data_IF_814324854880
#
_entry.id   IF_814324854880
#
_cell.length_a   1.000
_cell.length_b   1.000
_cell.length_c   1.000
_cell.angle_alpha   90.00
_cell.angle_beta   90.00
_cell.angle_gamma   90.00
#
_symmetry.space_group_name_H-M   'P 1'
#
loop_
_entity.id
_entity.type
_entity.pdbx_description
1 polymer ?
#
# COMPACT_ATOMS: atom_id res chain seq x y z
N UNK A 1 25.72 -2.48 -8.83
CA UNK A 1 25.38 -2.54 -10.49
C UNK A 1 26.48 -3.99 -11.43
N UNK A 2 25.36 -4.69 -11.30
CA UNK A 2 25.77 -6.03 -11.79
C UNK A 2 25.03 -5.70 -13.17
N UNK A 3 25.44 -5.95 -14.15
CA UNK A 3 24.38 -6.18 -15.30
C UNK A 3 24.29 -7.44 -15.37
N UNK A 4 23.22 -7.81 -14.99
CA UNK A 4 22.23 -8.87 -15.65
C UNK A 4 22.01 -8.87 -16.57
N UNK A 5 23.24 -9.36 -17.59
CA UNK A 5 22.80 -10.07 -19.42
C UNK A 5 21.62 -10.92 -19.32
N UNK A 6 20.81 -10.13 -20.20
CA UNK A 6 20.02 -10.75 -20.91
C UNK A 6 19.89 -12.68 -21.15
N UNK A 7 18.68 -13.07 -20.84
CA UNK A 7 18.68 -14.54 -21.28
C UNK A 7 20.11 -15.50 -20.81
N UNK A 8 20.08 -16.18 -19.03
CA UNK A 8 20.26 -17.23 -18.83
C UNK A 8 20.19 -18.80 -19.58
N UNK A 9 18.96 -19.08 -20.66
CA UNK A 9 18.85 -19.91 -21.42
C UNK A 9 19.19 -19.45 -22.39
N UNK A 10 21.03 -19.90 -23.51
CA UNK A 10 21.08 -19.57 -24.40
C UNK A 10 21.26 -20.92 -24.76
N UNK A 11 21.30 -21.15 -26.65
CA UNK A 11 21.30 -22.22 -27.31
C UNK A 11 22.61 -23.09 -27.14
N UNK A 12 22.50 -23.94 -26.82
CA UNK A 12 23.88 -24.93 -26.83
C UNK A 12 25.04 -24.50 -27.79
N UNK A 13 26.14 -25.07 -27.53
CA UNK A 13 26.93 -24.37 -28.95
C UNK A 13 26.71 -25.59 -30.13
N UNK A 14 26.84 -25.52 -30.62
CA UNK A 14 26.39 -25.98 -32.17
C UNK A 14 27.31 -27.71 -32.16
N UNK A 15 26.31 -28.47 -31.72
CA UNK A 15 27.34 -29.85 -32.26
C UNK A 15 27.33 -29.89 -33.61
N UNK A 16 28.30 -30.94 -34.19
CA UNK A 16 28.65 -32.05 -35.55
C UNK A 16 27.41 -32.75 -35.57
N UNK A 17 26.31 -32.86 -36.58
CA UNK A 17 25.36 -33.67 -36.58
C UNK A 17 25.50 -35.09 -36.37
N UNK A 18 25.76 -35.52 -35.76
CA UNK A 18 25.94 -37.23 -36.03
C UNK A 18 24.82 -37.52 -37.03
N UNK A 19 25.12 -38.18 -38.21
CA UNK A 19 24.66 -38.73 -39.27
C UNK A 19 23.23 -38.91 -38.92
N UNK A 20 22.17 -37.85 -39.27
CA UNK A 20 21.09 -37.87 -39.54
C UNK A 20 20.81 -38.64 -40.65
N UNK A 21 20.40 -39.97 -40.54
CA UNK A 21 20.00 -40.89 -40.98
C UNK A 21 18.71 -39.95 -41.93
N UNK A 22 18.87 -39.54 -42.98
CA UNK A 22 17.96 -38.26 -43.89
C UNK A 22 16.63 -39.13 -44.91
N UNK A 23 15.86 -39.20 -44.33
CA UNK A 23 14.99 -39.97 -45.28
C UNK A 23 14.95 -38.45 -46.34
N UNK A 24 15.72 -38.82 -47.44
CA UNK A 24 16.26 -37.61 -48.49
C UNK A 24 14.83 -37.60 -49.07
N UNK A 25 13.55 -37.84 -48.96
CA UNK A 25 12.38 -37.76 -49.76
C UNK A 25 11.02 -37.81 -49.41
N UNK A 26 11.39 -37.25 -47.86
CA UNK A 26 9.81 -36.61 -46.98
C UNK A 26 9.84 -35.02 -47.65
N UNK A 27 8.19 -34.79 -47.93
CA UNK A 27 8.13 -33.44 -48.20
C UNK A 27 8.03 -32.40 -47.23
N UNK A 28 8.43 -32.95 -46.22
CA UNK A 28 7.48 -32.33 -44.49
C UNK A 28 8.98 -31.63 -44.20
N UNK A 29 8.12 -30.57 -43.15
CA UNK A 29 9.40 -30.23 -42.48
C UNK A 29 9.35 -31.43 -40.88
N UNK A 30 11.27 -31.42 -40.90
CA UNK A 30 11.36 -31.95 -39.50
C UNK A 30 12.01 -31.58 -38.36
N UNK A 31 10.82 -31.35 -37.22
CA UNK A 31 11.40 -30.93 -36.05
C UNK A 31 11.69 -32.16 -34.89
N UNK A 32 12.80 -31.76 -34.20
CA UNK A 32 13.45 -32.50 -33.42
C UNK A 32 13.11 -31.33 -31.76
N UNK A 33 12.50 -31.93 -30.69
CA UNK A 33 12.65 -31.13 -29.54
C UNK A 33 13.99 -31.83 -29.00
N UNK A 34 14.88 -30.36 -28.64
CA UNK A 34 15.69 -30.49 -27.73
C UNK A 34 15.57 -30.99 -26.40
N UNK A 35 14.97 -29.70 -25.50
CA UNK A 35 14.77 -30.12 -24.71
C UNK A 35 13.52 -29.11 -24.09
N UNK A 36 12.51 -29.67 -23.54
CA UNK A 36 11.06 -28.47 -23.42
C UNK A 36 11.38 -28.52 -21.71
N UNK A 37 10.45 -26.98 -21.19
CA UNK A 37 9.93 -26.94 -20.26
C UNK A 37 9.72 -27.46 -19.49
N UNK A 38 9.85 -28.01 -17.97
CA UNK A 38 9.00 -29.26 -17.15
C UNK A 38 7.35 -28.37 -17.22
N UNK A 39 7.08 -27.01 -17.03
CA UNK A 39 5.58 -26.16 -17.28
C UNK A 39 5.52 -25.57 -18.63
N UNK A 40 4.92 -26.52 -19.50
CA UNK A 40 5.01 -26.08 -20.45
C UNK A 40 2.89 -25.71 -20.16
N UNK A 41 2.59 -24.53 -20.14
CA UNK A 41 1.31 -23.79 -20.17
C UNK A 41 0.37 -23.64 -21.04
N UNK A 42 1.14 -23.21 -22.27
CA UNK A 42 0.82 -23.05 -23.83
C UNK A 42 1.74 -23.07 -24.43
N UNK A 43 1.84 -23.33 -25.39
CA UNK A 43 2.25 -24.00 -27.01
C UNK A 43 1.94 -22.79 -28.10
N UNK A 44 2.67 -22.74 -28.63
CA UNK A 44 2.64 -21.42 -30.00
C UNK A 44 1.58 -22.38 -30.56
N UNK A 45 0.63 -21.49 -30.82
CA UNK A 45 -0.70 -21.71 -31.83
C UNK A 45 -0.70 -20.31 -33.21
N UNK A 46 -1.08 -21.02 -34.58
CA UNK A 46 -1.69 -19.81 -35.07
C UNK A 46 -1.62 -18.42 -34.56
N UNK A 47 -1.62 -17.36 -35.37
CA UNK A 47 -1.68 -15.63 -34.85
C UNK A 47 -0.84 -15.63 -33.82
N UNK A 48 -0.18 -16.53 -33.25
CA UNK A 48 0.68 -16.01 -31.76
C UNK A 48 1.98 -15.26 -32.72
N UNK A 49 2.10 -14.32 -31.57
CA UNK A 49 3.52 -13.28 -31.79
C UNK A 49 4.89 -13.83 -30.78
N UNK A 50 5.37 -14.73 -31.01
CA UNK A 50 6.39 -15.43 -30.99
C UNK A 50 8.12 -14.32 -30.68
N UNK A 51 8.56 -14.48 -29.93
CA UNK A 51 10.14 -13.66 -29.39
C UNK A 51 11.27 -15.37 -29.58
N UNK A 52 11.95 -15.16 -30.07
CA UNK A 52 12.75 -16.42 -30.32
C UNK A 52 14.36 -16.13 -30.81
N UNK A 53 15.22 -17.06 -29.84
CA UNK A 53 16.16 -16.69 -30.05
C UNK A 53 16.80 -17.97 -31.58
N UNK A 54 17.70 -17.85 -32.47
CA UNK A 54 17.94 -18.82 -33.74
C UNK A 54 19.20 -18.53 -34.45
N UNK A 55 20.08 -20.06 -34.55
CA UNK A 55 21.43 -20.13 -35.09
C UNK A 55 20.80 -20.43 -36.62
N UNK A 56 20.90 -20.26 -37.97
CA UNK A 56 20.68 -20.71 -39.05
C UNK A 56 21.96 -20.94 -39.91
N UNK A 57 21.76 -22.64 -40.21
CA UNK A 57 22.93 -23.02 -40.46
C UNK A 57 22.20 -24.28 -41.83
N UNK A 58 23.73 -24.19 -42.85
CA UNK A 58 23.28 -24.66 -43.77
C UNK A 58 23.29 -26.71 -43.32
N UNK A 59 23.09 -27.67 -44.27
CA UNK A 59 23.63 -28.87 -43.84
C UNK A 59 24.70 -29.50 -43.56
N UNK A 60 25.51 -28.75 -43.93
CA UNK A 60 27.24 -28.92 -43.83
C UNK A 60 27.46 -28.16 -42.56
N UNK A 61 27.09 -27.54 -42.04
CA UNK A 61 27.13 -26.58 -41.03
C UNK A 61 27.58 -24.81 -40.85
N UNK A 62 27.82 -24.80 -42.78
CA UNK A 62 27.81 -23.53 -42.40
C UNK A 62 26.78 -22.51 -42.07
N UNK A 63 27.04 -21.71 -40.93
CA UNK A 63 26.13 -20.41 -40.51
C UNK A 63 25.83 -19.49 -41.59
N UNK A 64 24.94 -18.98 -41.94
CA UNK A 64 24.08 -18.14 -42.72
C UNK A 64 23.54 -16.78 -41.54
N UNK A 65 22.99 -17.24 -40.68
CA UNK A 65 22.35 -16.24 -40.18
C UNK A 65 22.14 -16.74 -38.76
N UNK A 66 22.04 -15.56 -37.49
CA UNK A 66 22.13 -15.47 -36.06
C UNK A 66 21.10 -14.79 -35.44
N UNK A 67 20.33 -14.57 -34.57
CA UNK A 67 19.53 -13.73 -33.40
C UNK A 67 20.79 -13.10 -32.66
N UNK A 68 21.68 -14.10 -32.35
CA UNK A 68 22.55 -13.42 -31.03
C UNK A 68 23.81 -12.54 -31.56
N UNK A 69 24.08 -12.80 -32.84
CA UNK A 69 25.34 -11.58 -33.95
C UNK A 69 24.68 -10.32 -33.56
N UNK A 70 23.20 -9.88 -34.12
CA UNK A 70 22.43 -8.84 -34.10
C UNK A 70 22.16 -8.64 -32.17
N UNK A 71 22.01 -9.65 -31.09
CA UNK A 71 21.97 -8.96 -30.03
C UNK A 71 20.35 -8.66 -29.66
N UNK A 72 19.48 -9.25 -30.38
CA UNK A 72 18.16 -9.03 -30.28
C UNK A 72 17.69 -10.66 -31.02
N UNK A 73 16.31 -10.59 -30.24
CA UNK A 73 15.52 -11.67 -30.59
C UNK A 73 14.75 -11.19 -32.27
N UNK A 74 14.90 -12.66 -32.58
CA UNK A 74 13.86 -12.59 -33.73
C UNK A 74 12.32 -12.42 -33.52
N UNK A 75 11.29 -11.67 -34.20
CA UNK A 75 9.77 -11.34 -33.61
C UNK A 75 8.81 -11.62 -34.82
N UNK A 76 8.07 -12.33 -34.63
CA UNK A 76 7.22 -12.84 -36.15
C UNK A 76 5.72 -13.09 -35.47
N UNK A 77 4.70 -13.06 -36.35
CA UNK A 77 3.69 -13.88 -36.23
C UNK A 77 3.35 -15.19 -36.53
N UNK A 78 3.50 -15.80 -36.09
CA UNK A 78 3.17 -17.40 -36.75
C UNK A 78 1.91 -17.89 -37.49
N UNK A 79 2.17 -18.63 -38.75
CA UNK A 79 1.30 -18.56 -39.84
C UNK A 79 0.07 -17.55 -40.43
N UNK A 80 0.99 -16.20 -40.53
CA UNK A 80 0.47 -15.36 -41.01
C UNK A 80 1.53 -15.22 -42.28
N UNK A 81 2.26 -16.12 -42.99
CA UNK A 81 2.96 -16.10 -44.08
C UNK A 81 4.19 -14.91 -43.81
N UNK A 82 4.38 -14.54 -42.60
CA UNK A 82 5.90 -13.41 -42.16
C UNK A 82 6.96 -14.12 -42.23
N UNK A 83 7.48 -15.66 -41.92
CA UNK A 83 8.07 -16.19 -41.88
C UNK A 83 8.40 -17.33 -43.44
N UNK A 84 9.35 -17.53 -43.80
CA UNK A 84 9.35 -19.13 -44.66
C UNK A 84 8.49 -20.28 -43.88
N UNK A 85 7.89 -20.49 -45.04
CA UNK A 85 6.56 -22.08 -44.78
C UNK A 85 7.16 -23.17 -43.65
N UNK A 86 8.52 -23.26 -44.11
CA UNK A 86 8.66 -24.17 -43.25
C UNK A 86 9.03 -23.50 -41.50
N UNK A 87 9.36 -22.59 -40.88
CA UNK A 87 9.57 -21.99 -39.69
C UNK A 87 7.92 -21.59 -39.25
N UNK A 88 7.12 -21.38 -40.06
CA UNK A 88 5.42 -21.03 -39.63
C UNK A 88 4.92 -22.91 -39.45
N UNK A 89 5.49 -23.94 -40.11
CA UNK A 89 5.08 -24.78 -39.89
C UNK A 89 5.95 -25.26 -37.95
N UNK A 90 7.44 -25.38 -38.56
CA UNK A 90 8.24 -25.90 -37.28
C UNK A 90 8.31 -25.07 -35.75
N UNK A 91 7.72 -23.91 -35.87
CA UNK A 91 7.54 -23.16 -34.81
C UNK A 91 5.82 -23.49 -33.90
N UNK A 92 5.28 -24.04 -34.79
CA UNK A 92 3.98 -24.66 -34.51
C UNK A 92 3.74 -25.27 -32.88
N UNK A 93 3.45 -25.84 -31.89
CA UNK A 93 3.65 -26.51 -30.53
C UNK A 93 4.42 -26.11 -29.74
N UNK A 94 5.98 -25.12 -29.66
CA UNK A 94 6.83 -24.89 -29.14
C UNK A 94 6.24 -24.41 -28.09
N UNK A 95 7.14 -24.57 -26.93
CA UNK A 95 6.68 -23.99 -25.52
C UNK A 95 7.95 -22.77 -24.91
N UNK A 96 7.30 -21.94 -24.08
CA UNK A 96 8.34 -20.97 -24.18
C UNK A 96 9.30 -21.70 -23.35
N UNK A 97 10.90 -21.09 -23.55
CA UNK A 97 12.02 -21.93 -23.06
C UNK A 97 12.47 -23.27 -23.85
N UNK A 98 11.19 -23.48 -24.66
CA UNK A 98 11.78 -25.22 -25.65
C UNK A 98 12.86 -24.51 -26.32
N UNK A 99 14.04 -25.77 -26.41
CA UNK A 99 15.22 -25.28 -27.64
C UNK A 99 14.17 -26.73 -28.52
N UNK A 100 14.39 -26.14 -30.43
CA UNK A 100 14.04 -26.70 -30.73
C UNK A 100 14.88 -26.82 -32.16
N UNK A 101 15.45 -28.05 -32.77
CA UNK A 101 15.47 -27.84 -34.02
C UNK A 101 14.94 -28.51 -35.35
N UNK A 102 15.02 -27.45 -35.93
CA UNK A 102 14.11 -27.34 -37.37
C UNK A 102 14.51 -27.64 -38.42
N UNK A 103 14.18 -28.47 -39.13
CA UNK A 103 15.27 -28.62 -40.75
C UNK A 103 14.04 -28.52 -41.74
N UNK A 104 14.32 -27.28 -42.52
CA UNK A 104 13.22 -27.09 -43.53
C UNK A 104 13.93 -27.55 -45.01
N UNK A 105 13.26 -28.17 -45.60
CA UNK A 105 13.43 -28.62 -47.18
C UNK A 105 13.50 -27.14 -47.73
N UNK A 106 14.14 -27.10 -49.29
CA UNK A 106 14.22 -26.17 -49.96
C UNK A 106 12.52 -25.48 -50.92
N UNK A 107 12.01 -26.12 -50.78
CA UNK A 107 10.54 -25.73 -51.13
C UNK A 107 9.94 -25.14 -50.55
N UNK A 108 10.26 -25.57 -48.84
CA UNK A 108 9.29 -24.40 -47.68
C UNK A 108 10.14 -23.67 -46.95
N UNK A 109 11.44 -23.11 -47.70
CA UNK A 109 12.51 -22.42 -47.85
C UNK A 109 12.35 -21.59 -48.53
N UNK A 110 13.54 -21.25 -49.51
CA UNK A 110 14.16 -20.38 -50.43
C UNK A 110 13.61 -21.01 -52.35
N UNK A 111 13.91 -22.02 -51.86
CA UNK A 111 13.47 -22.81 -53.42
C UNK A 111 14.59 -23.19 -54.15
N UNK A 112 13.69 -23.13 -55.52
CA UNK A 112 15.67 -23.17 -56.53
C UNK A 112 16.38 -21.67 -56.72
N UNK A 113 15.68 -20.52 -56.23
CA UNK A 113 16.32 -18.91 -56.41
C UNK A 113 17.38 -19.17 -55.12
N UNK A 114 16.94 -19.64 -54.18
CA UNK A 114 18.46 -19.02 -52.55
C UNK A 114 17.91 -17.89 -52.29
N UNK A 115 18.45 -17.15 -51.25
CA UNK A 115 17.99 -15.84 -51.01
C UNK A 115 19.83 -15.58 -50.19
N UNK A 116 20.10 -14.18 -51.44
CA UNK A 116 21.40 -13.48 -50.68
C UNK A 116 22.36 -14.36 -51.93
N UNK A 117 23.83 -14.23 -51.11
CA UNK A 117 24.77 -14.67 -50.94
C UNK A 117 25.35 -15.88 -50.29
N UNK A 118 24.80 -16.12 -48.82
CA UNK A 118 24.32 -16.82 -48.07
C UNK A 118 23.79 -17.97 -48.35
N UNK A 119 22.63 -17.99 -49.03
CA UNK A 119 21.91 -19.05 -48.97
C UNK A 119 21.44 -19.51 -50.31
N UNK A 120 22.26 -20.89 -50.99
CA UNK A 120 22.12 -21.11 -52.18
C UNK A 120 20.89 -21.80 -52.47
N UNK A 121 20.95 -22.22 -54.17
CA UNK A 121 20.11 -22.48 -54.97
C UNK A 121 19.91 -24.10 -54.31
N UNK A 122 18.50 -24.34 -54.12
CA UNK A 122 17.95 -25.77 -53.42
C UNK A 122 18.23 -26.06 -51.80
N UNK A 123 18.91 -25.03 -51.18
CA UNK A 123 19.87 -25.31 -49.84
C UNK A 123 18.63 -25.75 -48.92
N UNK A 124 18.82 -26.56 -48.12
CA UNK A 124 17.91 -27.62 -47.28
C UNK A 124 18.52 -26.29 -45.79
N UNK A 125 18.07 -25.72 -45.08
CA UNK A 125 17.72 -25.06 -43.96
C UNK A 125 18.04 -25.58 -43.01
N UNK A 126 18.36 -25.51 -41.81
CA UNK A 126 18.60 -25.79 -40.28
C UNK A 126 18.45 -25.04 -39.47
N UNK A 127 17.05 -24.81 -38.77
CA UNK A 127 17.30 -23.86 -37.50
C UNK A 127 17.28 -24.58 -36.01
N UNK A 128 18.21 -24.09 -35.15
CA UNK A 128 18.37 -24.39 -33.82
C UNK A 128 17.42 -22.95 -33.27
N UNK A 129 16.42 -23.48 -32.27
CA UNK A 129 15.47 -22.45 -31.75
C UNK A 129 15.48 -22.62 -30.38
N UNK A 130 16.10 -21.33 -29.81
CA UNK A 130 15.09 -21.36 -28.50
C UNK A 130 14.26 -20.21 -28.05
N UNK A 131 12.83 -20.76 -27.94
CA UNK A 131 11.64 -20.00 -27.90
C UNK A 131 11.76 -18.97 -26.10
N UNK A 132 11.56 -17.86 -26.62
CA UNK A 132 11.84 -16.79 -25.68
C UNK A 132 10.50 -16.28 -25.17
N UNK A 133 10.13 -16.20 -25.66
CA UNK A 133 7.88 -15.55 -24.85
C UNK A 133 7.12 -15.76 -26.28
N UNK A 134 5.89 -15.67 -25.45
CA UNK A 134 4.48 -15.87 -26.59
C UNK A 134 3.47 -15.12 -26.18
N UNK A 135 2.94 -14.67 -27.06
CA UNK A 135 1.65 -14.38 -26.58
C UNK A 135 0.67 -14.06 -27.94
N UNK A 136 -0.48 -13.86 -27.66
CA UNK A 136 -1.57 -13.55 -29.17
C UNK A 136 -1.55 -12.31 -28.40
N UNK A 137 -1.66 -11.42 -30.25
CA UNK A 137 -1.88 -9.98 -29.43
C UNK A 137 -3.44 -9.52 -29.14
N UNK A 138 -4.35 -10.06 -29.06
CA UNK A 138 -5.95 -10.37 -29.16
C UNK A 138 -5.90 -10.98 -27.24
N UNK A 139 -4.76 -11.26 -26.55
CA UNK A 139 -4.52 -11.68 -25.03
C UNK A 139 -5.29 -10.26 -24.52
N UNK A 140 -6.28 -11.11 -23.23
CA UNK A 140 -6.46 -9.95 -22.73
C UNK A 140 -5.31 -10.40 -20.75
N UNK A 141 -5.60 -9.61 -19.74
CA UNK A 141 -4.68 -9.78 -18.71
C UNK A 141 -5.53 -11.19 -18.41
N UNK A 142 -4.56 -11.98 -17.39
CA UNK A 142 -4.90 -12.81 -16.96
C UNK A 142 -4.55 -13.05 -15.60
N UNK A 143 -5.67 -13.26 -14.46
CA UNK A 143 -5.80 -13.52 -13.18
C UNK A 143 -5.49 -14.78 -12.39
N UNK A 144 -4.59 -15.23 -11.87
CA UNK A 144 -5.06 -16.23 -11.20
C UNK A 144 -4.80 -16.17 -9.64
N UNK A 145 -5.78 -16.53 -8.53
CA UNK A 145 -5.76 -15.84 -7.90
C UNK A 145 -5.05 -16.99 -6.94
N UNK A 146 -3.62 -17.23 -5.63
CA UNK A 146 -3.10 -18.27 -5.52
C UNK A 146 -3.84 -18.46 -4.16
N UNK A 147 -4.05 -17.09 -3.29
CA UNK A 147 -4.41 -17.63 -1.99
C UNK A 147 -5.27 -15.92 -1.78
N UNK A 148 -6.80 -16.34 -1.32
CA UNK A 148 -8.20 -15.67 -1.15
C UNK A 148 -8.01 -15.57 0.46
N UNK A 149 -7.81 -14.33 1.24
CA UNK A 149 -7.91 -14.90 2.58
C UNK A 149 -9.62 -14.62 3.01
N UNK A 150 -9.88 -15.28 3.89
CA UNK A 150 -11.32 -15.89 4.12
C UNK A 150 -11.88 -14.28 4.80
N UNK A 151 -11.13 -13.79 5.14
CA UNK A 151 -11.82 -12.47 5.79
C UNK A 151 -11.51 -11.29 5.19
N UNK A 152 -12.57 -10.82 3.65
CA UNK A 152 -12.18 -10.29 2.81
C UNK A 152 -13.55 -9.25 2.99
N UNK A 153 -13.07 -8.50 4.15
CA UNK A 153 -14.38 -7.52 4.81
C UNK A 153 -14.49 -6.07 3.41
N UNK A 154 -13.52 -5.50 2.85
CA UNK A 154 -13.22 -4.42 1.54
C UNK A 154 -12.35 -5.11 0.62
N UNK A 155 -12.77 -4.35 -0.21
CA UNK A 155 -11.93 -4.85 -1.66
C UNK A 155 -11.87 -3.47 -2.43
N UNK A 156 -10.06 -3.73 -2.70
CA UNK A 156 -9.57 -2.45 -3.08
C UNK A 156 -10.62 -2.17 -4.47
N UNK A 157 -10.20 -0.64 -4.57
CA UNK A 157 -11.45 0.23 -5.73
C UNK A 157 -10.47 1.42 -6.04
N UNK A 158 -10.93 1.92 -7.38
CA UNK A 158 -10.54 3.10 -8.17
C UNK A 158 -9.92 4.44 -7.31
N UNK A 159 -8.89 4.48 -7.00
CA UNK A 159 -8.31 5.36 -6.35
C UNK A 159 -7.66 5.05 -4.67
N UNK A 160 -7.92 3.95 -4.30
CA UNK A 160 -7.10 3.11 -3.35
C UNK A 160 -5.55 3.51 -3.21
N UNK A 161 -4.79 4.01 -2.47
CA UNK A 161 -3.32 3.59 -2.32
C UNK A 161 -3.12 2.38 -1.91
N UNK A 162 -2.50 1.29 -2.57
CA UNK A 162 -2.21 0.33 -1.99
C UNK A 162 -0.63 -0.34 -1.79
N UNK A 163 -0.29 -0.95 -1.07
CA UNK A 163 0.73 -1.47 -0.58
C UNK A 163 0.82 -2.81 -0.67
N UNK A 164 2.34 -3.24 -1.52
CA UNK A 164 2.15 -4.75 -2.13
C UNK A 164 3.56 -4.98 -2.35
N UNK A 165 3.76 -6.30 -2.11
CA UNK A 165 5.13 -7.07 -2.77
C UNK A 165 4.42 -7.83 -3.67
N UNK A 166 5.84 -8.05 -4.84
CA UNK A 166 5.44 -8.74 -6.05
C UNK A 166 7.19 -8.98 -6.69
N UNK A 167 6.99 -9.87 -7.25
CA UNK A 167 8.27 -10.74 -8.32
C UNK A 167 7.50 -10.82 -9.83
N UNK A 168 8.24 -10.28 -10.46
CA UNK A 168 8.39 -9.96 -11.79
C UNK A 168 9.10 -10.95 -12.90
N UNK A 169 8.74 -11.30 -13.36
CA UNK A 169 9.33 -12.49 -14.26
C UNK A 169 8.76 -12.69 -15.59
N UNK A 170 9.36 -12.85 -16.65
CA UNK A 170 9.14 -13.21 -17.63
C UNK A 170 8.26 -14.72 -18.13
N UNK A 171 8.10 -15.06 -19.26
CA UNK A 171 6.81 -16.16 -19.39
C UNK A 171 8.06 -17.62 -19.22
N UNK A 172 9.19 -17.10 -19.27
CA UNK A 172 10.33 -17.86 -19.06
C UNK A 172 10.88 -18.80 -17.73
N UNK A 173 10.50 -17.87 -16.72
CA UNK A 173 10.78 -17.76 -15.53
C UNK A 173 11.88 -16.87 -15.09
N UNK A 174 12.38 -16.28 -16.02
CA UNK A 174 13.69 -15.29 -15.40
C UNK A 174 12.92 -14.30 -15.05
N UNK A 175 13.60 -13.62 -13.41
CA UNK A 175 12.78 -12.44 -13.02
C UNK A 175 13.48 -11.19 -13.18
N UNK A 176 13.41 -10.36 -13.75
CA UNK A 176 13.59 -8.72 -14.05
C UNK A 176 13.25 -7.53 -13.43
N UNK A 177 12.68 -8.34 -12.12
CA UNK A 177 12.86 -7.21 -10.99
C UNK A 177 11.73 -8.05 -9.69
N UNK A 178 12.13 -7.52 -8.63
CA UNK A 178 11.26 -7.45 -7.24
C UNK A 178 11.28 -6.64 -6.48
N UNK A 179 10.16 -6.78 -5.54
CA UNK A 179 10.40 -5.57 -4.73
C UNK A 179 11.07 -5.98 -3.37
N UNK A 180 10.89 -7.67 -3.24
CA UNK A 180 11.82 -8.18 -1.66
C UNK A 180 13.41 -8.14 -1.96
N UNK A 181 14.04 -7.46 -3.36
CA UNK A 181 15.46 -7.12 -2.71
C UNK A 181 15.75 -5.84 -2.34
N UNK A 182 14.90 -4.99 -2.26
CA UNK A 182 14.58 -3.49 -1.91
C UNK A 182 14.39 -3.45 -0.63
N UNK A 183 13.68 -4.49 0.07
CA UNK A 183 13.32 -5.02 1.48
C UNK A 183 11.96 -4.10 1.65
N UNK A 184 11.06 -3.45 0.63
CA UNK A 184 9.92 -2.46 0.76
C UNK A 184 9.15 -2.70 -0.37
N UNK A 185 7.39 -2.60 0.14
CA UNK A 185 6.38 -2.75 -0.71
C UNK A 185 6.64 -1.44 -1.49
N UNK A 186 6.28 -1.90 -2.72
CA UNK A 186 5.99 -1.14 -4.15
C UNK A 186 4.65 -0.52 -3.63
N UNK A 187 4.23 1.08 -3.39
CA UNK A 187 3.01 2.17 -3.07
C UNK A 187 2.59 2.85 -3.91
N UNK A 188 1.36 2.83 -4.79
CA UNK A 188 0.81 3.25 -5.88
C UNK A 188 -0.52 3.27 -5.43
N UNK A 189 -1.09 4.63 -6.22
CA UNK A 189 -2.86 4.60 -6.17
C UNK A 189 -3.15 3.68 -7.54
N UNK A 190 -4.43 2.74 -7.12
CA UNK A 190 -4.49 2.14 -8.31
C UNK A 190 -5.86 2.30 -8.87
N UNK A 191 -5.65 2.17 -10.42
CA UNK A 191 -6.72 2.89 -11.27
C UNK A 191 -6.43 4.09 -11.14
N UNK A 192 -5.76 4.61 -11.91
CA UNK A 192 -5.27 6.17 -11.97
C UNK A 192 -4.44 6.17 -12.93
N UNK A 193 -3.45 5.48 -13.42
CA UNK A 193 -2.69 5.44 -14.29
C UNK A 193 -1.35 5.49 -13.98
N UNK A 194 -0.78 5.37 -12.67
CA UNK A 194 0.59 5.46 -11.80
C UNK A 194 1.61 4.29 -12.35
N UNK A 195 1.24 3.44 -12.55
CA UNK A 195 1.56 1.96 -13.24
C UNK A 195 0.80 1.46 -14.21
N UNK A 196 1.97 0.62 -15.45
CA UNK A 196 1.75 0.20 -16.42
C UNK A 196 -0.18 -0.46 -16.01
N UNK A 197 -1.04 -0.26 -17.57
CA UNK A 197 -2.52 -0.41 -17.51
C UNK A 197 -3.32 -2.10 -16.90
N UNK A 198 -2.09 -3.35 -17.32
CA UNK A 198 -2.22 -4.36 -16.81
C UNK A 198 -2.05 -4.53 -14.94
N UNK A 199 -1.55 -3.75 -14.58
CA UNK A 199 -1.07 -4.00 -13.06
C UNK A 199 -2.45 -2.75 -12.59
N UNK A 200 -2.81 -1.93 -12.93
CA UNK A 200 -3.95 -0.96 -12.60
C UNK A 200 -4.79 -1.59 -12.66
N UNK A 201 -5.39 -2.72 -13.36
CA UNK A 201 -6.49 -3.75 -13.43
C UNK A 201 -6.64 -4.65 -12.35
N UNK A 202 -5.38 -5.38 -12.45
CA UNK A 202 -4.88 -6.97 -11.03
C UNK A 202 -5.04 -6.36 -10.38
N UNK A 203 -4.89 -4.98 -9.64
CA UNK A 203 -5.14 -4.56 -8.26
C UNK A 203 -6.53 -4.33 -7.81
N UNK A 204 -7.32 -4.05 -8.94
CA UNK A 204 -8.48 -3.94 -8.58
C UNK A 204 -9.03 -5.22 -7.81
N UNK A 205 -10.44 -4.73 -6.99
CA UNK A 205 -11.35 -5.83 -6.20
C UNK A 205 -10.13 -7.06 -5.01
N UNK A 206 -8.40 -6.86 -4.94
CA UNK A 206 -8.27 -7.43 -4.05
C UNK A 206 -8.77 -7.03 -2.49
N UNK A 207 -8.35 -8.45 -1.95
CA UNK A 207 -8.36 -8.37 -0.47
C UNK A 207 -7.03 -8.08 0.05
N UNK A 208 -6.86 -7.70 1.34
CA UNK A 208 -5.61 -7.47 2.24
C UNK A 208 -5.37 -9.38 2.72
N UNK A 209 -3.64 -9.00 2.29
CA UNK A 209 -3.20 -10.12 2.11
C UNK A 209 -3.32 -11.48 1.10
N UNK A 210 -4.23 -10.88 0.20
CA UNK A 210 -4.33 -12.15 -0.90
C UNK A 210 -2.96 -11.85 -1.81
N UNK A 211 -2.72 -13.27 -2.55
CA UNK A 211 -1.66 -13.64 -3.20
C UNK A 211 -2.31 -13.91 -4.60
N UNK A 212 -1.64 -13.15 -5.73
CA UNK A 212 -2.28 -13.84 -7.02
C UNK A 212 -1.13 -13.59 -8.03
N UNK A 213 -1.39 -14.61 -8.99
CA UNK A 213 -0.93 -14.79 -10.07
C UNK A 213 -0.93 -13.67 -11.19
N UNK A 214 -0.11 -12.53 -11.55
CA UNK A 214 -0.68 -11.97 -12.78
C UNK A 214 0.04 -12.37 -14.60
N UNK A 215 -0.80 -12.01 -15.26
CA UNK A 215 0.17 -12.61 -16.89
C UNK A 215 -0.57 -11.07 -17.63
N UNK A 216 0.57 -10.35 -18.15
CA UNK A 216 0.09 -9.40 -18.51
C UNK A 216 0.65 -8.89 -20.17
N UNK A 217 -0.32 -8.64 -21.22
CA UNK A 217 0.41 -8.87 -22.48
C UNK A 217 0.89 -7.27 -22.79
N UNK A 218 2.05 -7.19 -24.02
CA UNK A 218 2.59 -6.32 -24.16
C UNK A 218 1.99 -5.00 -24.04
N UNK A 219 0.60 -5.16 -24.51
CA UNK A 219 -0.27 -3.60 -24.84
C UNK A 219 -0.77 -2.97 -23.54
N UNK A 220 -0.89 -3.77 -22.38
CA UNK A 220 -0.74 -3.57 -21.36
C UNK A 220 -0.11 -3.42 -20.45
N UNK A 221 1.32 -3.70 -20.69
CA UNK A 221 2.29 -3.53 -20.10
C UNK A 221 3.74 -1.99 -20.74
N UNK A 222 4.45 -2.41 -21.17
CA UNK A 222 5.26 -1.51 -21.73
C UNK A 222 5.41 -1.51 -23.40
N UNK A 223 4.47 -2.12 -24.17
CA UNK A 223 4.38 -2.47 -25.81
C UNK A 223 5.67 -3.19 -26.48
N UNK A 224 5.70 -2.13 -27.53
CA UNK A 224 6.67 -2.73 -28.76
C UNK A 224 8.05 -2.28 -28.35
N UNK A 225 8.19 -0.96 -27.80
CA UNK A 225 9.06 -0.77 -27.22
C UNK A 225 9.75 -0.77 -25.75
N UNK A 226 9.53 -1.86 -24.91
CA UNK A 226 10.14 -2.04 -23.83
C UNK A 226 10.67 -0.84 -22.86
N UNK A 227 11.40 -1.30 -21.76
CA UNK A 227 11.62 -0.41 -20.64
C UNK A 227 12.96 -0.82 -20.34
N UNK A 228 13.31 1.00 -19.55
CA UNK A 228 15.06 0.69 -18.92
C UNK A 228 16.20 -0.61 -19.58
N UNK A 229 15.58 -0.80 -21.08
CA UNK A 229 17.40 -2.20 -21.47
C UNK A 229 16.88 -3.23 -20.63
N UNK A 230 16.23 -3.49 -19.47
CA UNK A 230 15.92 -4.82 -18.82
C UNK A 230 14.47 -5.95 -19.24
N UNK A 231 13.82 -4.62 -19.98
CA UNK A 231 12.60 -5.25 -20.75
C UNK A 231 12.06 -5.12 -22.17
N UNK A 232 12.48 -6.43 -23.15
CA UNK A 232 12.56 -6.20 -23.98
C UNK A 232 11.00 -5.62 -24.84
N UNK A 233 11.26 -5.11 -25.98
CA UNK A 233 10.44 -5.21 -26.74
C UNK A 233 9.60 -6.40 -27.17
N UNK A 234 8.03 -5.85 -26.79
CA UNK A 234 6.86 -6.85 -27.14
C UNK A 234 6.87 -7.98 -25.83
N UNK A 235 7.46 -7.83 -24.93
CA UNK A 235 7.41 -8.79 -23.79
C UNK A 235 6.14 -9.08 -22.94
N UNK A 236 5.66 -10.26 -23.08
CA UNK A 236 4.92 -10.94 -21.54
C UNK A 236 5.32 -10.18 -20.50
N UNK A 237 4.77 -10.15 -19.69
CA UNK A 237 5.31 -9.93 -17.86
C UNK A 237 4.39 -11.06 -17.09
N UNK A 238 4.92 -11.46 -15.96
CA UNK A 238 4.69 -11.88 -15.25
C UNK A 238 4.77 -11.97 -13.83
N UNK A 239 3.60 -11.40 -12.87
CA UNK A 239 3.64 -10.74 -11.09
C UNK A 239 3.37 -11.80 -10.36
N UNK A 240 3.87 -12.37 -9.39
CA UNK A 240 3.39 -12.79 -8.25
C UNK A 240 3.84 -11.51 -7.48
N UNK A 241 2.02 -11.48 -6.57
CA UNK A 241 1.53 -10.09 -5.88
C UNK A 241 1.19 -10.66 -4.54
N UNK A 242 1.77 -10.06 -3.53
CA UNK A 242 1.07 -10.09 -2.04
C UNK A 242 0.72 -8.32 -1.83
N UNK A 243 -0.30 -8.88 -1.54
CA UNK A 243 -1.14 -7.15 -0.81
C UNK A 243 -0.65 -7.33 0.33
N UNK A 244 -0.52 -6.19 0.99
CA UNK A 244 -0.11 -5.88 2.34
C UNK A 244 -1.44 -5.02 3.20
N UNK A 245 -1.38 -3.78 2.61
CA UNK A 245 -3.21 -3.41 2.79
C UNK A 245 -3.00 -2.53 1.57
N UNK A 246 -4.22 -1.69 2.39
CA UNK A 246 -4.50 -0.34 1.24
C UNK A 246 -5.52 0.43 2.01
N UNK A 247 -5.50 1.72 1.57
CA UNK A 247 -6.54 2.69 2.12
C UNK A 247 -6.65 3.54 0.92
N UNK A 248 -8.16 3.99 1.29
CA UNK A 248 -8.67 5.88 0.46
C UNK A 248 -8.05 6.94 1.21
N UNK A 249 -7.54 8.04 0.72
CA UNK A 249 -7.48 9.15 1.07
C UNK A 249 -9.10 10.07 1.62
N UNK A 250 -10.27 9.44 1.20
CA UNK A 250 -11.38 9.52 1.96
C UNK A 250 -11.61 8.62 2.94
N UNK A 251 -10.88 7.48 3.25
CA UNK A 251 -11.56 6.67 4.12
C UNK A 251 -11.60 7.38 5.24
N UNK A 252 -12.98 7.13 6.36
CA UNK A 252 -12.91 7.46 7.63
C UNK A 252 -12.77 6.62 8.54
N UNK A 253 -12.50 6.81 9.92
CA UNK A 253 -12.76 6.37 11.10
C UNK A 253 -13.56 5.13 10.90
N UNK A 254 -13.18 3.65 10.77
CA UNK A 254 -13.93 2.87 11.48
C UNK A 254 -14.22 2.21 12.96
N UNK A 255 -15.33 2.74 13.45
CA UNK A 255 -15.64 2.22 14.85
C UNK A 255 -16.05 1.02 15.29
N UNK A 256 -15.65 -0.44 15.55
CA UNK A 256 -16.63 -1.50 16.00
C UNK A 256 -16.63 -1.66 17.34
N UNK A 257 -17.94 -1.68 17.55
CA UNK A 257 -18.20 -1.70 19.51
C UNK A 257 -18.06 -2.97 19.39
N UNK A 258 -17.54 -3.45 20.09
CA UNK A 258 -17.00 -4.92 20.73
C UNK A 258 -17.88 -5.36 21.97
N UNK A 259 -17.65 -4.27 22.76
CA UNK A 259 -18.27 -4.98 23.89
C UNK A 259 -18.58 -3.56 24.63
N UNK A 260 -20.28 -3.42 25.33
CA UNK A 260 -21.00 -2.02 25.31
C UNK A 260 -21.51 -2.53 27.05
N UNK A 261 -20.90 -2.08 27.92
CA UNK A 261 -21.55 -2.21 29.46
C UNK A 261 -23.19 -2.00 29.40
N UNK A 262 -23.60 -2.36 30.67
CA UNK A 262 -25.66 -2.24 30.39
C UNK A 262 -25.73 -0.86 30.96
N UNK A 263 -24.98 -0.68 31.79
CA UNK A 263 -24.80 0.51 32.34
C UNK A 263 -24.17 2.05 32.00
N UNK A 264 -24.66 2.77 31.02
CA UNK A 264 -23.44 3.49 29.66
C UNK A 264 -24.51 4.69 29.95
N UNK A 265 -24.44 5.63 31.04
CA UNK A 265 -25.25 6.58 31.25
C UNK A 265 -24.78 8.03 31.11
N UNK A 266 -23.27 8.23 31.09
CA UNK A 266 -22.55 9.23 30.52
C UNK A 266 -20.97 8.61 29.50
N UNK A 267 -21.27 9.31 28.51
CA UNK A 267 -19.77 8.95 27.68
C UNK A 267 -18.93 10.18 27.70
N UNK A 268 -17.58 9.73 27.16
CA UNK A 268 -16.60 10.58 26.53
C UNK A 268 -16.91 11.76 26.19
N UNK A 269 -16.61 12.44 26.04
CA UNK A 269 -16.68 14.19 25.06
C UNK A 269 -15.27 15.06 24.62
N UNK A 270 -15.16 15.71 23.90
CA UNK A 270 -14.43 16.82 23.84
C UNK A 270 -13.83 17.35 24.95
N UNK A 271 -12.40 17.69 25.19
CA UNK A 271 -11.68 17.72 26.58
C UNK A 271 -11.73 16.65 27.39
N UNK A 272 -12.93 16.07 27.43
CA UNK A 272 -12.65 14.94 28.84
C UNK A 272 -11.04 14.16 28.54
N UNK A 273 -10.77 14.17 30.16
CA UNK A 273 -9.75 13.01 30.26
C UNK A 273 -9.95 11.61 30.65
N UNK A 274 -9.64 10.86 29.41
CA UNK A 274 -9.83 9.82 29.78
C UNK A 274 -8.49 9.34 29.74
N UNK A 275 -8.77 7.57 30.38
CA UNK A 275 -8.12 7.08 30.94
C UNK A 275 -7.96 5.32 29.98
N UNK A 276 -7.37 4.73 29.14
CA UNK A 276 -7.89 3.33 28.67
C UNK A 276 -6.45 2.75 28.08
N UNK A 277 -6.88 1.31 28.04
CA UNK A 277 -5.84 0.53 27.50
C UNK A 277 -6.54 0.25 26.64
N UNK A 278 -4.78 -0.08 24.86
CA UNK A 278 -5.13 -0.33 23.90
C UNK A 278 -4.08 -1.23 23.66
N UNK A 279 -4.17 -2.34 22.54
CA UNK A 279 -3.37 -3.04 21.55
C UNK A 279 -3.61 -2.18 20.43
N UNK A 280 -1.97 -2.08 19.53
CA UNK A 280 -2.36 -1.46 18.25
C UNK A 280 -1.71 -2.03 17.15
N UNK A 281 -2.36 -3.06 16.61
CA UNK A 281 -1.78 -3.33 15.03
C UNK A 281 -1.85 -3.17 13.61
N UNK A 282 -1.03 -3.76 12.93
CA UNK A 282 -1.44 -3.74 11.56
C UNK A 282 -2.69 -4.73 11.04
N UNK A 283 -3.01 -3.82 9.87
CA UNK A 283 -4.60 -5.03 9.05
C UNK A 283 -3.88 -6.73 8.91
N UNK A 284 -2.65 -6.67 8.84
CA UNK A 284 -2.28 -7.82 8.87
C UNK A 284 -2.02 -8.58 10.05
N UNK A 285 -2.38 -8.04 11.41
CA UNK A 285 -2.35 -8.57 12.82
C UNK A 285 -0.86 -8.33 13.51
N UNK A 286 0.03 -7.83 12.62
CA UNK A 286 1.58 -7.07 13.02
C UNK A 286 0.97 -6.45 14.48
N UNK A 287 1.87 -6.91 15.78
CA UNK A 287 1.51 -6.15 16.97
C UNK A 287 2.70 -4.77 16.39
N UNK A 288 2.14 -3.80 16.97
CA UNK A 288 2.98 -2.66 16.60
C UNK A 288 3.53 -1.86 18.39
N UNK A 289 2.53 -1.65 19.30
CA UNK A 289 2.36 -1.01 20.77
C UNK A 289 1.12 -1.42 21.41
N UNK A 290 1.35 -1.64 22.60
CA UNK A 290 0.51 -2.22 23.23
C UNK A 290 0.59 -0.81 24.82
N UNK A 291 -0.49 -0.36 25.47
CA UNK A 291 -0.52 0.32 26.77
C UNK A 291 0.17 -0.68 27.76
N UNK A 292 0.28 -1.78 27.55
CA UNK A 292 0.98 -2.81 28.65
C UNK A 292 2.08 -2.89 28.58
N UNK A 293 2.75 -1.97 27.12
CA UNK A 293 4.67 -1.81 27.33
C UNK A 293 4.97 -0.76 27.99
N UNK A 294 4.08 -0.20 28.94
CA UNK A 294 4.58 0.87 30.16
C UNK A 294 3.76 0.42 31.34
N UNK A 295 4.76 1.37 32.61
CA UNK A 295 4.26 0.82 33.74
C UNK A 295 3.19 2.11 34.23
N UNK A 296 2.38 2.69 33.06
CA UNK A 296 1.13 3.04 33.61
C UNK A 296 -0.04 3.20 32.57
N UNK A 297 -0.78 3.66 33.21
CA UNK A 297 -2.20 3.50 32.03
C UNK A 297 -2.16 4.74 31.68
N UNK A 298 -2.71 4.15 30.06
CA UNK A 298 -2.02 5.54 29.29
C UNK A 298 -3.47 6.70 29.42
N UNK A 299 -3.27 8.21 29.33
CA UNK A 299 -3.70 9.03 29.88
C UNK A 299 -4.51 10.14 28.39
N UNK A 300 -5.06 10.47 27.87
CA UNK A 300 -5.29 11.38 27.18
C UNK A 300 -6.28 12.67 27.50
N UNK A 301 -6.62 13.97 26.50
CA UNK A 301 -7.40 14.82 26.98
C UNK A 301 -8.08 15.21 25.06
N UNK A 302 -9.06 14.45 25.29
CA UNK A 302 -10.07 14.51 23.92
C UNK A 302 -10.08 15.80 23.65
N UNK A 303 -9.30 16.08 21.69
CA UNK A 303 -9.13 16.98 21.15
C UNK A 303 -8.21 18.21 21.43
N UNK A 304 -7.38 17.87 22.26
CA UNK A 304 -6.19 18.47 22.50
C UNK A 304 -4.73 18.04 21.60
N UNK A 305 -4.72 17.36 20.62
CA UNK A 305 -3.80 16.87 19.55
C UNK A 305 -2.57 16.04 20.65
N UNK A 306 -3.06 15.38 21.40
CA UNK A 306 -2.22 14.37 22.34
C UNK A 306 -1.69 13.08 21.79
N UNK A 307 -3.03 12.62 21.04
CA UNK A 307 -3.22 11.28 20.35
C UNK A 307 -3.02 11.57 18.63
N UNK A 308 -3.15 10.62 18.08
CA UNK A 308 -3.43 10.52 16.76
C UNK A 308 -5.25 10.91 16.45
N UNK A 309 -5.24 12.09 15.26
CA UNK A 309 -6.99 12.10 15.46
C UNK A 309 -8.21 10.90 15.12
N UNK A 310 -7.67 9.78 14.61
CA UNK A 310 -8.35 8.76 14.45
C UNK A 310 -8.74 7.83 15.70
N UNK A 311 -7.31 8.17 16.55
CA UNK A 311 -7.84 7.72 17.91
C UNK A 311 -8.45 8.24 18.69
N UNK A 312 -8.39 9.65 18.80
CA UNK A 312 -9.00 10.58 19.63
C UNK A 312 -10.32 10.51 19.37
N UNK A 313 -10.73 10.45 17.75
CA UNK A 313 -12.32 9.90 17.50
C UNK A 313 -12.75 8.85 18.03
N UNK A 314 -12.08 7.69 17.79
CA UNK A 314 -12.51 6.66 18.61
C UNK A 314 -12.72 6.40 19.74
N UNK A 315 -11.95 6.94 20.71
CA UNK A 315 -12.11 7.29 22.21
C UNK A 315 -13.45 8.12 22.39
N UNK A 316 -14.17 9.12 21.92
CA UNK A 316 -15.10 9.73 21.71
C UNK A 316 -16.41 8.99 22.07
N UNK A 317 -17.55 9.29 22.93
CA UNK A 317 -18.80 8.79 22.88
C UNK A 317 -18.49 7.26 23.62
N UNK A 318 -17.41 7.08 24.58
CA UNK A 318 -16.95 5.36 25.01
C UNK A 318 -17.93 5.68 26.40
N UNK A 319 -18.17 4.23 26.77
CA UNK A 319 -18.84 4.48 28.68
C UNK A 319 -17.36 3.41 29.07
N UNK A 320 -16.95 3.88 30.20
CA UNK A 320 -16.32 3.36 31.12
C UNK A 320 -16.50 1.45 31.13
N UNK A 321 -15.52 0.75 30.46
CA UNK A 321 -15.33 -0.63 30.62
C UNK A 321 -15.96 -0.94 28.86
N UNK A 322 -16.37 0.12 28.23
CA UNK A 322 -16.46 -0.56 26.50
C UNK A 322 -15.22 -0.21 26.39
N UNK A 323 -16.03 -1.76 24.97
CA UNK A 323 -14.04 -1.94 24.37
C UNK A 323 -14.71 -1.77 22.54
N UNK A 324 -13.57 -1.37 22.23
CA UNK A 324 -14.07 -1.24 20.83
C UNK A 324 -12.75 -2.07 19.69
N UNK A 325 -13.14 -2.49 19.09
CA UNK A 325 -11.60 -2.10 17.37
C UNK A 325 -11.87 -0.86 16.64
N UNK A 326 -11.26 0.24 16.53
CA UNK A 326 -11.01 1.09 15.65
C UNK A 326 -9.95 1.13 14.67
N UNK A 327 -10.14 0.90 13.23
CA UNK A 327 -9.57 1.04 12.08
C UNK A 327 -9.41 2.53 11.75
N UNK A 328 -7.70 2.87 12.00
CA UNK A 328 -7.12 4.71 11.89
C UNK A 328 -6.53 4.48 10.32
N UNK A 329 -6.98 5.09 9.32
CA UNK A 329 -6.95 5.56 7.84
C UNK A 329 -5.66 6.16 8.03
N UNK A 330 -4.38 6.39 7.30
CA UNK A 330 -3.06 6.75 7.54
C UNK A 330 -3.58 8.20 8.01
N UNK A 331 -4.37 9.56 6.60
CA UNK A 331 -4.54 9.97 6.93
C UNK A 331 -4.87 10.82 8.20
N UNK A 332 -5.19 10.04 9.22
CA UNK A 332 -5.67 10.28 10.35
C UNK A 332 -4.91 9.61 11.43
N UNK A 333 -3.96 9.23 10.78
CA UNK A 333 -2.98 8.37 12.30
C UNK A 333 -1.09 9.09 12.01
N UNK A 334 -0.46 8.60 11.70
CA UNK A 334 0.68 8.97 11.15
C UNK A 334 0.94 9.25 9.48
N UNK A 335 0.13 9.35 8.96
CA UNK A 335 0.48 9.41 7.16
C UNK A 335 1.68 8.62 6.58
N UNK A 336 1.77 9.58 5.13
CA UNK A 336 3.03 8.79 4.73
C UNK A 336 4.59 9.01 5.17
N UNK A 337 4.69 9.39 6.40
CA UNK A 337 6.04 9.72 7.00
C UNK A 337 6.02 8.49 7.84
N UNK A 338 5.00 7.65 7.99
CA UNK A 338 4.54 7.13 9.69
C UNK A 338 5.44 7.21 10.56
N UNK A 339 6.02 6.91 11.66
CA UNK A 339 6.56 7.00 12.61
C UNK A 339 7.10 5.80 13.33
N UNK A 340 8.51 6.54 14.08
CA UNK A 340 9.23 4.79 14.70
C UNK A 340 8.57 3.61 15.06
N UNK A 341 9.05 2.90 14.45
CA UNK A 341 8.39 1.65 14.68
C UNK A 341 6.58 0.97 13.97
N UNK A 342 6.09 2.20 13.23
CA UNK A 342 4.90 2.29 12.41
C UNK A 342 5.39 2.61 10.60
N UNK A 343 5.39 1.67 9.77
CA UNK A 343 5.64 2.13 8.24
C UNK A 343 4.69 3.17 7.78
N UNK A 344 5.40 3.94 6.76
CA UNK A 344 4.22 4.78 5.83
C UNK A 344 3.43 4.03 5.76
N UNK A 345 2.25 5.14 5.71
CA UNK A 345 0.96 4.79 5.03
C UNK A 345 0.03 3.65 5.96
N UNK A 346 0.49 3.37 6.79
CA UNK A 346 -0.17 2.31 7.53
C UNK A 346 -1.36 2.32 7.91
N UNK A 347 -2.15 1.68 7.58
CA UNK A 347 -3.45 1.66 8.16
C UNK A 347 -3.37 1.40 9.83
N UNK A 348 -3.83 1.54 10.90
CA UNK A 348 -3.76 0.84 11.79
C UNK A 348 -4.57 0.52 12.57
N UNK A 349 -5.36 -0.61 13.49
CA UNK A 349 -6.05 -1.26 14.04
C UNK A 349 -5.76 -1.04 16.01
N UNK A 350 -6.72 -0.62 16.06
CA UNK A 350 -6.82 -0.71 18.14
C UNK A 350 -7.74 -1.24 18.62
N UNK A 351 -7.75 -2.30 19.10
CA UNK A 351 -7.92 -2.99 20.47
C UNK A 351 -8.42 -1.87 21.44
N UNK A 352 -9.29 -1.22 22.05
CA UNK A 352 -9.46 -0.12 23.14
C UNK A 352 -10.40 -0.62 24.08
N UNK A 353 -10.01 -0.21 25.14
CA UNK A 353 -10.93 -0.44 26.70
C UNK A 353 -10.65 0.77 27.33
N UNK A 354 -12.04 1.54 27.71
CA UNK A 354 -11.84 3.00 28.36
C UNK A 354 -12.09 2.32 29.64
N UNK A 355 -11.11 2.48 30.63
CA UNK A 355 -11.05 2.33 31.96
C UNK A 355 -11.67 3.70 32.80
N UNK A 356 -11.28 4.46 32.90
CA UNK A 356 -12.10 5.40 33.14
C UNK A 356 -11.85 6.98 32.62
N UNK A 357 -12.55 8.06 33.00
CA UNK A 357 -12.73 9.44 32.37
C UNK A 357 -12.86 10.33 33.38
N UNK A 358 -12.53 11.69 33.33
CA UNK A 358 -13.01 12.90 34.43
C UNK A 358 -13.46 13.96 32.83
N UNK A 359 -14.28 14.36 33.56
CA UNK A 359 -14.99 15.38 32.25
C UNK A 359 -14.40 16.73 32.30
N UNK A 360 -14.08 17.11 31.57
CA UNK A 360 -13.60 18.17 31.07
C UNK A 360 -14.17 19.61 31.27
N UNK A 361 -13.65 20.83 30.77
CA UNK A 361 -14.24 21.96 31.38
C UNK A 361 -13.92 22.78 29.40
N UNK A 362 -15.28 23.65 29.18
CA UNK A 362 -15.14 23.92 27.37
C UNK A 362 -13.66 25.17 27.16
N UNK A 363 -13.94 25.43 26.25
CA UNK A 363 -12.50 25.71 25.34
C UNK A 363 -11.97 26.63 25.83
N UNK A 364 -10.96 27.23 26.44
CA UNK A 364 -10.40 28.62 26.82
C UNK A 364 -10.53 28.41 28.60
N UNK A 365 -11.40 27.62 29.43
CA UNK A 365 -11.76 27.56 30.66
C UNK A 365 -10.43 26.72 31.61
N UNK A 366 -10.64 27.21 32.71
CA UNK A 366 -9.32 26.55 33.54
C UNK A 366 -10.26 26.16 34.91
N UNK A 367 -11.73 26.79 35.03
CA UNK A 367 -12.74 26.10 35.76
C UNK A 367 -14.08 26.46 35.81
N UNK A 368 -14.92 25.52 36.06
CA UNK A 368 -16.73 25.89 35.09
C UNK A 368 -17.07 25.82 36.99
N UNK A 369 -18.26 26.45 36.90
CA UNK A 369 -18.80 26.19 37.99
C UNK A 369 -20.06 25.24 37.59
N UNK A 370 -20.83 23.78 38.52
CA UNK A 370 -21.29 23.12 38.34
C UNK A 370 -23.27 23.54 38.93
N UNK A 371 -22.88 24.31 39.95
CA UNK A 371 -24.15 24.96 40.28
C UNK A 371 -24.03 26.25 40.18
N UNK A 372 -24.98 27.17 40.78
CA UNK A 372 -24.89 28.69 40.51
C UNK A 372 -23.84 29.40 41.42
N UNK A 373 -23.27 30.25 40.95
CA UNK A 373 -21.84 30.36 41.32
C UNK A 373 -22.61 31.57 42.54
N UNK A 374 -21.41 32.14 43.63
CA UNK A 374 -21.95 32.60 44.77
C UNK A 374 -22.57 34.39 44.23
N UNK A 375 -23.12 34.41 45.11
CA UNK A 375 -23.98 35.73 45.03
C UNK A 375 -23.04 37.00 44.91
N UNK A 376 -22.15 37.08 45.51
CA UNK A 376 -20.72 37.98 45.84
C UNK A 376 -19.47 37.01 46.10
N UNK A 377 -19.06 36.95 44.66
CA UNK A 377 -17.71 35.98 44.68
C UNK A 377 -16.55 36.60 45.30
N UNK A 378 -16.61 37.74 44.98
CA UNK A 378 -15.50 38.49 45.53
C UNK A 378 -15.41 37.99 47.69
N UNK A 379 -16.46 38.41 48.13
CA UNK A 379 -17.03 38.23 49.57
C UNK A 379 -17.28 37.21 49.77
N UNK A 380 -17.02 35.97 49.10
CA UNK A 380 -16.68 34.77 48.90
C UNK A 380 -14.99 33.76 49.38
N UNK A 381 -14.29 34.73 48.28
CA UNK A 381 -13.15 34.45 48.04
C UNK A 381 -12.24 35.03 49.56
N UNK A 382 -12.54 36.19 49.82
CA UNK A 382 -12.11 37.08 50.76
C UNK A 382 -12.79 36.57 52.45
N UNK A 383 -12.55 35.36 52.34
CA UNK A 383 -13.17 34.35 54.07
C UNK A 383 -12.49 35.57 55.10
N UNK A 384 -11.11 36.50 54.85
CA UNK A 384 -10.34 37.04 56.28
C UNK A 384 -11.21 38.49 56.40
N UNK A 385 -11.54 39.18 54.92
CA UNK A 385 -12.29 40.24 55.12
C UNK A 385 -11.60 41.60 54.82
N UNK A 386 -10.35 41.42 54.71
CA UNK A 386 -9.25 42.35 54.33
C UNK A 386 -9.21 43.00 52.97
N UNK A 387 -10.03 42.94 52.14
CA UNK A 387 -10.55 43.39 50.76
C UNK A 387 -9.17 42.73 50.01
N UNK A 388 -8.21 41.76 50.22
CA UNK A 388 -7.21 41.03 49.35
C UNK A 388 -7.13 39.71 49.66
N UNK A 389 -7.28 39.31 48.01
CA UNK A 389 -7.03 37.58 48.13
C UNK A 389 -5.82 37.23 47.91
N UNK A 390 -5.02 36.90 48.61
CA UNK A 390 -3.85 36.26 48.28
C UNK A 390 -4.28 35.37 47.56
N UNK A 391 -3.07 34.19 46.83
CA UNK A 391 -2.87 32.73 45.57
C UNK A 391 -3.34 32.28 47.07
N UNK A 392 -2.88 31.94 48.04
CA UNK A 392 -3.56 30.94 49.05
C UNK A 392 -5.07 30.56 49.35
N UNK A 393 -5.72 31.80 49.97
CA UNK A 393 -6.88 32.07 49.74
C UNK A 393 -8.23 32.17 48.59
N UNK A 394 -7.47 32.29 47.15
CA UNK A 394 -8.41 31.94 46.64
C UNK A 394 -8.01 30.23 45.89
N UNK A 395 -6.94 29.79 46.05
CA UNK A 395 -6.71 28.30 46.15
C UNK A 395 -7.32 27.26 47.21
N UNK A 396 -7.97 27.60 48.20
CA UNK A 396 -8.44 26.91 49.11
C UNK A 396 -10.23 27.02 48.88
N UNK A 397 -10.28 28.33 48.44
CA UNK A 397 -11.74 28.35 48.13
C UNK A 397 -11.70 27.63 46.83
N UNK A 398 -11.18 27.58 45.34
CA UNK A 398 -11.18 26.48 44.71
C UNK A 398 -11.34 25.65 44.77
N UNK A 399 -10.26 25.16 45.53
CA UNK A 399 -10.27 23.65 45.87
C UNK A 399 -11.23 23.11 46.74
N UNK A 400 -11.83 23.83 47.65
CA UNK A 400 -13.01 23.29 48.06
C UNK A 400 -14.11 23.22 47.28
N UNK A 401 -14.57 24.32 46.13
CA UNK A 401 -15.38 24.58 45.89
C UNK A 401 -15.46 22.49 44.65
N UNK A 402 -14.43 22.51 44.56
CA UNK A 402 -14.14 21.34 43.80
C UNK A 402 -14.38 19.86 44.39
N UNK A 403 -14.14 20.32 45.88
CA UNK A 403 -14.28 19.19 47.07
C UNK A 403 -15.79 18.92 47.34
N UNK A 404 -16.77 20.31 47.18
CA UNK A 404 -18.04 19.80 47.45
C UNK A 404 -18.66 19.67 46.14
N UNK A 405 -18.25 19.45 45.08
CA UNK A 405 -18.89 19.20 43.79
C UNK A 405 -19.65 20.38 42.99
N UNK A 406 -19.48 21.44 43.96
CA UNK A 406 -20.00 22.84 43.13
C UNK A 406 -19.20 23.21 41.81
N UNK A 407 -18.16 22.81 41.43
CA UNK A 407 -17.06 23.22 40.57
C UNK A 407 -16.71 22.26 39.77
N UNK A 408 -15.78 22.52 38.94
CA UNK A 408 -14.53 21.54 37.96
C UNK A 408 -13.42 22.16 37.72
N UNK A 409 -11.83 21.72 37.79
CA UNK A 409 -10.80 22.54 37.23
C UNK A 409 -10.50 21.64 35.92
N UNK A 410 -9.88 22.06 34.59
CA UNK A 410 -9.33 21.65 33.93
C UNK A 410 -8.59 20.10 34.13
N UNK A 411 -9.32 18.89 33.79
CA UNK A 411 -8.61 17.75 33.61
C UNK A 411 -6.94 17.76 32.97
N UNK A 412 -6.01 16.66 33.61
CA UNK A 412 -4.92 16.54 33.15
C UNK A 412 -3.69 17.19 33.32
N UNK A 413 -3.95 17.93 34.55
CA UNK A 413 -2.82 19.03 34.92
C UNK A 413 -2.78 18.82 36.57
N UNK A 414 -2.16 19.15 37.22
CA UNK A 414 -1.25 19.36 38.70
C UNK A 414 -2.67 20.35 39.17
N UNK A 415 -3.26 20.45 39.90
CA UNK A 415 -4.71 21.01 40.83
C UNK A 415 -3.34 22.79 40.77
N UNK A 416 -2.72 22.62 41.81
CA UNK A 416 -2.34 23.77 42.14
C UNK A 416 -1.83 24.54 41.05
N UNK A 417 -0.87 24.13 40.01
CA UNK A 417 -0.68 24.53 38.56
C UNK A 417 -1.78 25.37 38.32
N UNK A 418 -3.06 24.59 37.57
CA UNK A 418 -4.03 25.35 37.52
C UNK A 418 -4.46 26.20 38.40
N UNK A 419 -4.42 26.15 39.47
CA UNK A 419 -5.17 27.28 40.66
C UNK A 419 -4.19 28.76 40.21
N UNK A 420 -2.88 28.28 40.49
CA UNK A 420 -2.01 29.27 40.03
C UNK A 420 -2.05 29.99 38.81
N UNK A 421 -2.20 29.43 37.43
CA UNK A 421 -2.84 30.03 36.21
C UNK A 421 -4.13 30.83 36.39
N UNK A 422 -5.04 30.39 37.39
CA UNK A 422 -6.18 30.91 37.37
C UNK A 422 -6.44 32.42 38.16
N UNK A 423 -5.31 32.37 39.15
CA UNK A 423 -4.73 33.22 40.32
C UNK A 423 -4.49 34.26 39.16
N UNK A 424 -3.16 34.44 38.37
CA UNK A 424 -2.64 35.02 37.79
C UNK A 424 -3.25 35.75 36.59
N UNK A 425 -4.23 35.14 36.03
CA UNK A 425 -5.09 35.48 35.51
C UNK A 425 -5.99 36.80 36.04
N UNK A 426 -6.01 36.81 37.10
CA UNK A 426 -6.80 37.74 38.40
C UNK A 426 -6.24 38.85 38.31
N UNK A 427 -4.87 38.26 39.13
CA UNK A 427 -3.94 39.50 39.13
C UNK A 427 -3.32 40.24 37.98
N UNK A 428 -4.26 41.11 38.29
CA UNK A 428 -3.74 42.09 36.93
C UNK A 428 -2.75 43.04 36.42
N UNK A 429 -2.48 43.36 37.88
CA UNK A 429 -1.42 44.23 38.16
C UNK A 429 -0.34 43.63 38.50
N UNK A 430 -0.05 42.31 38.78
CA UNK A 430 1.06 41.50 39.28
C UNK A 430 1.65 41.62 40.95
N UNK A 431 0.45 42.25 41.83
CA UNK A 431 0.87 42.51 43.20
C UNK A 431 1.05 41.27 44.13
N UNK A 432 0.35 40.14 43.53
CA UNK A 432 -0.06 39.04 44.46
C UNK A 432 -0.89 39.01 44.79
N UNK A 433 -2.42 39.47 44.86
CA UNK A 433 -3.62 39.71 45.69
C UNK A 433 -4.74 40.00 44.79
N UNK A 434 -5.43 39.59 44.75
CA UNK A 434 -6.72 40.05 43.82
C UNK A 434 -7.66 41.13 44.65
N UNK A 435 -8.20 42.27 43.82
CA UNK A 435 -8.73 42.85 45.08
C UNK A 435 -10.32 42.79 44.05
N UNK A 436 -11.26 43.27 44.37
CA UNK A 436 -12.66 43.34 44.28
C UNK A 436 -12.39 44.08 42.41
N UNK A 437 -11.91 44.88 42.31
CA UNK A 437 -12.12 45.69 40.87
C UNK A 437 -11.22 44.77 40.26
N UNK A 438 -10.53 43.60 40.17
CA UNK A 438 -9.73 42.95 39.40
C UNK A 438 -10.16 41.65 39.05
N UNK A 439 -11.26 41.30 39.99
CA UNK A 439 -11.65 39.74 40.07
C UNK A 439 -12.85 39.97 38.65
N UNK A 440 -12.55 39.26 37.59
CA UNK A 440 -13.97 39.32 36.42
C UNK A 440 -13.73 37.80 36.18
N UNK A 441 -15.19 37.27 36.55
CA UNK A 441 -15.71 36.13 35.56
C UNK A 441 -15.14 36.43 33.67
N UNK A 442 -14.70 35.22 33.35
CA UNK A 442 -14.77 35.06 32.33
C UNK A 442 -16.05 34.55 31.13
N UNK A 443 -17.17 34.46 31.88
CA UNK A 443 -18.82 34.50 30.98
C UNK A 443 -19.03 35.86 31.32
N UNK A 444 -18.73 36.89 32.00
CA UNK A 444 -19.06 38.23 32.14
C UNK A 444 -18.25 38.88 31.18
N UNK A 445 -17.17 38.73 31.04
CA UNK A 445 -16.08 39.10 29.93
C UNK A 445 -16.42 39.00 28.84
N UNK A 446 -17.05 37.59 28.25
CA UNK A 446 -17.52 36.79 27.46
C UNK A 446 -18.88 37.74 26.80
N UNK A 447 -19.74 37.91 27.50
CA UNK A 447 -21.04 39.04 27.33
C UNK A 447 -21.05 40.59 27.59
N UNK A 448 -19.64 40.36 28.06
CA UNK A 448 -19.48 42.29 27.48
C UNK A 448 -19.01 42.35 26.54
N UNK A 449 -17.76 41.49 25.64
CA UNK A 449 -17.57 41.30 24.47
C UNK A 449 -18.58 41.13 23.31
N UNK A 450 -19.80 40.14 23.59
CA UNK A 450 -20.57 39.87 22.93
C UNK A 450 -21.68 41.16 22.61
N UNK A 451 -21.94 41.78 23.41
CA UNK A 451 -22.19 43.03 23.94
C UNK A 451 -22.10 44.19 23.07
N UNK A 452 -21.05 44.57 23.24
CA UNK A 452 -20.36 45.60 22.49
C UNK A 452 -19.90 45.34 21.23
N UNK A 453 -19.81 44.17 20.75
CA UNK A 453 -19.66 43.62 19.12
C UNK A 453 -21.10 43.47 18.20
N UNK A 454 -22.04 43.45 19.41
CA UNK A 454 -23.64 44.09 19.17
C UNK A 454 -24.07 45.76 18.81
N UNK A 455 -23.20 46.20 19.49
CA UNK A 455 -23.21 47.30 19.41
C UNK A 455 -22.55 47.89 18.36
N UNK A 456 -21.50 47.41 17.72
CA UNK A 456 -20.72 47.57 16.69
C UNK A 456 -21.44 47.62 15.20
N UNK A 457 -22.10 46.31 15.09
CA UNK A 457 -22.61 46.11 14.07
C UNK A 457 -24.28 46.97 13.99
#
# INVERSE_FOLDING_TARGET
QVPVGMDTLSLPPLQPYPNILFQLGSDLVVTKTITTPKDCQRSVMRTDFVRYHFNGTLLDGTVFDSSYTRKQTHNSLVGEGWLIKGLDEGLLGMCVGEIRNIVIPPFKAYGEKGSGTEIPSQATLVFDILLADIHNPKDNLTIENQVVPESCTRKSVVGDYVRYHYNGTFLNGVTFDTSYQRNSTYNTYIGMGYVIAGMDQALLGVCIGEKRRVIIPPHLAYGEEGAGGVIPPSAVLVFDILVIDFHNPNDTVNIQIIHRPEACNETTAENDLVRYHYNCTLVDGTPLFSSHDYESLQDAVLGSDKVIDGLDEGLRGMCVGEKRVVTVPPHLGHGEKGATGVPSSAVLVFDIELVSFEKGVPPGYLFVWLEDSPADLFAALDFNKNKEVPQEEFGEFIKLQVAEGKGRIKPGQIMEHVISDMFHNQDRNKDGVITADELKLKVDEDKEREAARHEEL
#
